data_IF_241850263353
#
_entry.id   IF_241850263353
#
_cell.length_a   1.000
_cell.length_b   1.000
_cell.length_c   1.000
_cell.angle_alpha   90.00
_cell.angle_beta   90.00
_cell.angle_gamma   90.00
#
_symmetry.space_group_name_H-M   'P 1'
#
loop_
_entity.id
_entity.type
_entity.pdbx_description
1 polymer ?
#
# COMPACT_ATOMS: atom_id res chain seq x y z
N UNK A 1 7.79 -2.06 8.52
CA UNK A 1 7.07 -2.93 9.88
C UNK A 1 7.14 -4.31 10.24
N UNK A 2 7.90 -5.00 11.03
CA UNK A 2 7.76 -6.20 11.25
C UNK A 2 7.23 -6.65 12.64
N UNK A 3 5.89 -7.14 12.83
CA UNK A 3 5.67 -7.90 14.31
C UNK A 3 5.84 -9.10 14.26
N UNK A 4 6.85 -9.30 15.24
CA UNK A 4 7.85 -10.18 15.50
C UNK A 4 6.43 -12.14 15.64
N UNK A 5 5.47 -11.77 16.92
CA UNK A 5 4.59 -12.51 17.28
C UNK A 5 3.79 -12.81 16.01
N UNK A 6 3.24 -12.14 14.96
CA UNK A 6 2.35 -12.98 14.18
C UNK A 6 3.06 -13.02 12.79
N UNK A 7 4.70 -13.14 12.74
CA UNK A 7 5.18 -13.12 11.88
C UNK A 7 4.91 -12.11 10.40
N UNK A 8 4.33 -11.48 10.51
CA UNK A 8 3.52 -10.60 9.86
C UNK A 8 4.69 -9.46 9.45
N UNK A 9 4.42 -8.97 8.02
CA UNK A 9 5.35 -7.63 7.50
C UNK A 9 4.21 -6.53 7.09
N UNK A 10 4.41 -4.80 7.48
CA UNK A 10 3.64 -4.30 6.81
C UNK A 10 4.51 -3.17 5.91
N UNK A 11 4.32 -2.91 5.14
CA UNK A 11 4.96 -1.83 4.00
C UNK A 11 3.77 -0.50 4.09
N UNK A 12 4.61 0.74 4.59
CA UNK A 12 3.85 1.99 4.64
C UNK A 12 4.41 2.50 3.51
N UNK A 13 4.08 3.31 2.45
CA UNK A 13 4.24 3.96 1.90
C UNK A 13 4.09 5.58 1.73
N UNK A 14 5.27 6.28 2.15
CA UNK A 14 4.81 7.43 2.14
C UNK A 14 5.06 8.38 0.75
N UNK A 15 3.72 9.40 0.64
CA UNK A 15 3.81 10.07 -0.57
C UNK A 15 4.67 10.81 -0.68
N UNK A 16 5.66 11.35 -1.60
CA UNK A 16 6.42 12.23 -2.33
C UNK A 16 6.17 13.85 -1.47
N UNK A 17 4.90 13.70 -1.70
CA UNK A 17 4.05 15.07 -1.59
C UNK A 17 3.28 15.72 0.01
N UNK A 18 3.61 14.76 0.54
CA UNK A 18 3.68 14.60 2.35
C UNK A 18 4.09 15.33 3.03
N UNK A 19 3.87 16.34 3.27
CA UNK A 19 4.23 17.07 4.35
C UNK A 19 4.89 16.48 5.10
N UNK A 20 5.90 16.82 5.85
CA UNK A 20 6.83 16.34 7.26
C UNK A 20 6.72 17.19 8.13
N UNK A 21 6.32 17.24 9.46
CA UNK A 21 6.82 18.30 10.66
C UNK A 21 8.26 18.18 10.93
N UNK A 22 8.61 19.17 10.36
CA UNK A 22 10.03 19.49 10.60
C UNK A 22 11.14 19.62 12.03
N UNK A 23 12.11 19.02 12.69
CA UNK A 23 13.10 19.23 13.61
C UNK A 23 14.06 20.45 13.70
N UNK A 24 14.38 20.91 14.19
CA UNK A 24 15.52 22.29 14.15
C UNK A 24 16.24 21.82 13.01
N UNK A 25 17.37 20.97 13.00
CA UNK A 25 18.12 20.50 11.97
C UNK A 25 17.41 20.28 10.53
N UNK A 26 16.38 19.93 11.01
CA UNK A 26 15.67 19.49 9.51
C UNK A 26 15.35 20.63 8.77
N UNK A 27 14.55 21.97 9.68
CA UNK A 27 14.15 23.07 8.90
C UNK A 27 15.79 24.22 8.43
N UNK A 28 17.12 23.50 9.32
CA UNK A 28 18.11 24.16 9.22
C UNK A 28 18.49 23.52 7.28
N UNK A 29 18.47 22.19 7.36
CA UNK A 29 19.23 21.22 6.23
C UNK A 29 17.91 22.17 5.05
N UNK A 30 16.66 21.84 5.04
CA UNK A 30 15.94 22.84 4.07
C UNK A 30 15.72 23.74 3.57
N UNK A 31 16.21 24.77 4.36
CA UNK A 31 16.15 26.35 4.48
C UNK A 31 17.49 26.53 3.44
N UNK A 32 18.45 25.74 3.65
CA UNK A 32 19.75 25.56 3.12
C UNK A 32 19.27 24.77 1.89
N UNK A 33 18.61 24.31 1.39
CA UNK A 33 18.22 23.75 -0.01
C UNK A 33 17.40 24.53 -0.77
N UNK A 34 16.20 25.09 -0.07
CA UNK A 34 14.72 25.62 -0.33
C UNK A 34 14.99 27.25 -0.67
N UNK A 35 16.24 27.99 0.30
CA UNK A 35 16.03 29.40 0.47
C UNK A 35 15.13 29.61 0.92
N UNK A 36 14.20 29.16 1.95
CA UNK A 36 13.24 29.87 2.74
C UNK A 36 13.19 29.13 3.70
N UNK A 37 12.80 29.62 5.06
CA UNK A 37 12.23 28.85 6.37
C UNK A 37 11.11 28.91 6.46
N UNK A 38 10.82 27.19 6.62
CA UNK A 38 9.54 26.12 7.09
C UNK A 38 9.25 25.57 7.81
N UNK A 39 8.30 25.02 8.44
CA UNK A 39 8.29 24.74 9.50
C UNK A 39 7.77 22.96 8.97
N UNK A 40 7.61 22.91 8.28
CA UNK A 40 6.83 21.45 7.07
C UNK A 40 6.97 21.58 5.84
N UNK A 41 8.15 20.47 5.33
CA UNK A 41 8.60 20.41 3.48
C UNK A 41 7.75 18.96 3.63
N UNK A 42 8.19 18.64 2.08
CA UNK A 42 7.22 17.50 1.56
C UNK A 42 8.22 16.59 1.77
N UNK A 43 8.00 15.02 2.11
CA UNK A 43 9.05 14.22 1.65
C UNK A 43 9.43 13.79 0.89
N UNK A 44 9.74 14.55 -0.46
CA UNK A 44 10.39 14.81 -1.72
C UNK A 44 11.61 15.86 -1.07
N UNK A 45 11.13 16.80 -1.05
CA UNK A 45 11.79 18.46 -0.45
C UNK A 45 13.11 17.97 0.84
N UNK A 46 12.69 17.08 1.68
CA UNK A 46 13.46 16.38 2.77
C UNK A 46 14.25 15.41 2.12
N UNK A 47 13.92 14.82 1.46
CA UNK A 47 14.96 13.52 0.75
C UNK A 47 15.79 14.65 0.30
N UNK A 48 15.52 15.64 -0.81
CA UNK A 48 16.52 16.12 -1.25
C UNK A 48 17.64 17.07 -0.68
N UNK A 49 16.92 17.37 0.45
CA UNK A 49 18.08 18.20 1.62
C UNK A 49 18.85 17.38 2.83
N UNK A 50 18.30 16.24 2.66
CA UNK A 50 19.05 15.21 3.23
C UNK A 50 19.62 14.21 3.09
N UNK A 51 19.78 13.74 1.53
CA UNK A 51 20.09 12.77 0.77
C UNK A 51 21.03 11.88 1.26
N UNK A 52 22.15 12.52 1.71
CA UNK A 52 23.67 11.83 2.54
C UNK A 52 23.15 12.02 4.08
N UNK A 53 21.96 12.07 4.72
CA UNK A 53 22.26 12.00 6.13
C UNK A 53 20.75 11.34 6.32
N UNK A 54 20.54 9.70 6.44
CA UNK A 54 19.28 9.00 6.54
C UNK A 54 18.79 8.98 7.80
N UNK A 55 19.83 9.82 8.86
CA UNK A 55 19.43 9.35 10.24
C UNK A 55 18.66 10.97 10.54
N UNK A 56 19.09 11.89 9.94
CA UNK A 56 18.05 13.17 9.45
C UNK A 56 16.94 13.05 8.93
N UNK A 57 16.68 12.56 7.80
CA UNK A 57 15.51 12.04 7.27
C UNK A 57 14.84 11.23 8.17
N UNK A 58 15.03 10.19 8.98
CA UNK A 58 14.40 9.17 9.51
C UNK A 58 13.91 10.44 10.89
N UNK A 59 14.40 11.13 11.55
CA UNK A 59 14.08 12.18 12.56
C UNK A 59 13.13 12.90 12.16
N UNK A 60 12.40 13.03 10.81
CA UNK A 60 11.59 14.15 10.48
C UNK A 60 10.12 13.03 10.45
N UNK A 61 10.52 11.96 9.83
CA UNK A 61 9.59 10.84 9.98
C UNK A 61 9.09 10.69 11.27
N UNK A 62 10.03 10.32 12.26
CA UNK A 62 9.80 10.07 13.26
C UNK A 62 8.42 11.03 13.76
N UNK A 63 8.92 12.07 13.92
CA UNK A 63 8.27 13.52 14.74
C UNK A 63 7.32 13.56 13.90
N UNK A 64 6.95 13.17 12.49
CA UNK A 64 5.28 13.68 12.08
C UNK A 64 4.90 12.75 12.33
N UNK A 65 5.03 11.10 12.20
CA UNK A 65 4.32 10.19 12.31
C UNK A 65 4.20 9.55 13.94
N UNK A 66 5.20 10.22 15.09
CA UNK A 66 5.27 9.59 16.35
C UNK A 66 5.60 8.48 17.11
N UNK A 67 5.89 7.87 16.25
CA UNK A 67 6.84 6.47 16.02
C UNK A 67 8.41 6.91 16.22
N UNK A 68 8.96 5.57 16.82
CA UNK A 68 10.42 4.95 16.80
C UNK A 68 10.88 4.33 15.72
N UNK A 69 12.09 4.63 15.22
CA UNK A 69 12.21 3.78 13.66
C UNK A 69 13.31 2.94 14.43
N UNK A 70 13.92 1.83 14.02
CA UNK A 70 15.01 1.25 14.35
C UNK A 70 16.54 1.96 13.31
N UNK A 71 16.05 2.04 12.11
CA UNK A 71 17.21 2.12 11.61
C UNK A 71 16.88 2.84 10.18
N UNK A 72 17.47 2.87 9.15
CA UNK A 72 16.93 3.98 7.87
C UNK A 72 17.93 2.79 7.10
N UNK A 73 17.91 3.09 6.04
CA UNK A 73 18.27 2.59 4.65
C UNK A 73 18.43 3.77 3.29
N UNK A 74 19.78 3.53 3.26
CA UNK A 74 19.41 4.89 1.06
C UNK A 74 19.98 3.80 0.55
N UNK A 75 19.72 3.94 -0.45
CA UNK A 75 19.98 2.88 -2.12
C UNK A 75 20.15 4.12 -3.05
N UNK A 76 21.25 4.00 -3.98
CA UNK A 76 21.26 4.51 -5.09
C UNK A 76 20.15 3.85 -6.04
N UNK A 77 19.76 5.16 -6.85
CA UNK A 77 19.66 4.39 -7.63
C UNK A 77 20.01 3.22 -9.37
N UNK A 78 21.14 3.25 -9.50
CA UNK A 78 22.22 2.02 -9.99
C UNK A 78 21.82 0.87 -9.03
N UNK A 79 22.13 0.68 -8.13
CA UNK A 79 22.00 -0.19 -7.05
C UNK A 79 21.04 -0.73 -6.40
N UNK A 80 19.97 -0.23 -6.98
CA UNK A 80 18.00 -0.75 -5.92
C UNK A 80 17.70 -1.12 -7.51
N UNK A 81 17.88 -0.92 -8.91
CA UNK A 81 17.51 -1.68 -10.39
C UNK A 81 18.70 -2.88 -10.11
N UNK A 82 19.79 -2.72 -9.97
CA UNK A 82 20.42 -4.24 -9.72
C UNK A 82 19.60 -4.92 -8.82
N UNK A 83 19.26 -4.81 -7.55
CA UNK A 83 19.02 -5.67 -6.80
C UNK A 83 17.32 -5.97 -6.94
N UNK A 84 16.23 -5.36 -7.55
CA UNK A 84 15.50 -5.71 -8.19
C UNK A 84 15.53 -6.27 -8.98
N UNK A 85 16.14 -6.32 -10.00
CA UNK A 85 16.36 -7.23 -10.95
C UNK A 85 17.06 -8.77 -10.26
N UNK A 86 17.70 -8.90 -9.37
CA UNK A 86 18.00 -10.13 -8.09
C UNK A 86 16.86 -10.68 -7.88
N UNK A 87 15.73 -10.18 -7.43
CA UNK A 87 14.97 -10.44 -6.14
C UNK A 87 14.05 -11.33 -7.14
N UNK A 88 13.58 -11.34 -8.42
CA UNK A 88 13.01 -12.16 -9.84
C UNK A 88 11.81 -11.82 -10.00
N UNK A 89 11.27 -12.19 -10.71
CA UNK A 89 9.78 -11.97 -11.30
C UNK A 89 8.61 -11.55 -10.47
N UNK A 90 9.07 -9.83 -10.39
CA UNK A 90 7.87 -9.47 -9.72
C UNK A 90 7.01 -8.91 -10.49
N UNK A 91 5.76 -9.35 -9.98
CA UNK A 91 4.64 -9.36 -10.89
C UNK A 91 3.52 -8.52 -10.19
N UNK A 92 3.05 -7.52 -10.81
CA UNK A 92 1.78 -6.49 -10.50
C UNK A 92 0.59 -6.82 -11.51
N UNK A 93 -0.73 -6.45 -10.82
CA UNK A 93 -1.70 -6.26 -11.48
C UNK A 93 -2.05 -4.90 -11.32
N UNK A 94 -2.56 -4.51 -12.86
CA UNK A 94 -2.97 -3.02 -12.82
C UNK A 94 -4.37 -3.11 -13.36
N UNK A 95 -5.14 -1.83 -13.11
CA UNK A 95 -6.80 -2.26 -13.64
C UNK A 95 -7.06 -1.61 -14.97
N UNK A 96 -6.09 -0.70 -15.38
CA UNK A 96 -6.05 0.07 -16.63
C UNK A 96 -4.62 -0.48 -17.33
N UNK A 97 -4.43 -0.47 -18.33
CA UNK A 97 -3.34 0.35 -19.59
C UNK A 97 -2.77 1.44 -18.80
N UNK A 98 -1.83 1.46 -18.97
CA UNK A 98 -0.93 2.83 -18.49
C UNK A 98 0.73 2.79 -19.54
N UNK A 99 0.69 4.18 -19.93
CA UNK A 99 2.21 4.40 -20.76
C UNK A 99 2.68 5.11 -19.73
N UNK A 100 4.18 5.22 -19.80
CA UNK A 100 5.19 6.18 -19.44
C UNK A 100 6.40 6.58 -19.91
N UNK A 101 7.45 7.25 -19.77
CA UNK A 101 8.61 7.24 -19.78
C UNK A 101 9.18 6.77 -19.00
N UNK A 102 9.90 6.13 -18.93
CA UNK A 102 10.76 4.98 -17.74
C UNK A 102 12.39 6.07 -17.72
N UNK A 103 13.48 5.32 -16.16
CA UNK A 103 14.31 6.46 -15.55
C UNK A 103 15.36 6.38 -17.12
N UNK A 104 15.28 5.71 -18.04
CA UNK A 104 16.23 5.81 -19.23
C UNK A 104 15.95 6.35 -20.59
N UNK A 105 14.74 7.03 -20.09
CA UNK A 105 14.09 7.90 -21.62
C UNK A 105 13.71 6.87 -22.41
N UNK A 106 13.13 5.34 -22.03
CA UNK A 106 12.42 4.20 -22.76
C UNK A 106 10.98 5.01 -22.51
N UNK A 107 10.23 4.58 -23.66
CA UNK A 107 8.46 4.88 -23.87
C UNK A 107 7.79 3.36 -23.37
N UNK A 108 7.57 3.33 -21.86
CA UNK A 108 6.68 1.82 -21.64
C UNK A 108 5.58 1.55 -21.81
N UNK A 109 5.17 0.56 -21.71
CA UNK A 109 3.58 0.39 -21.35
C UNK A 109 3.39 -0.97 -20.85
N UNK A 110 2.78 -0.94 -20.16
CA UNK A 110 1.87 -1.91 -19.40
C UNK A 110 0.60 -2.03 -19.20
N UNK A 111 0.15 -3.00 -19.43
CA UNK A 111 -1.67 -3.76 -20.23
C UNK A 111 -2.04 -3.54 -18.62
N UNK A 112 -3.49 -3.76 -18.94
CA UNK A 112 -4.48 -3.92 -17.53
C UNK A 112 -4.35 -5.44 -17.42
N UNK A 113 -4.33 -5.87 -16.22
CA UNK A 113 -3.83 -7.07 -15.62
C UNK A 113 -2.89 -6.99 -15.45
N UNK A 114 -1.94 -8.55 -15.19
CA UNK A 114 -0.63 -9.07 -14.74
C UNK A 114 0.67 -8.47 -15.49
N UNK A 115 1.24 -7.93 -14.86
CA UNK A 115 2.27 -7.36 -15.64
C UNK A 115 3.84 -7.72 -14.98
N UNK A 116 4.72 -8.50 -15.62
CA UNK A 116 6.37 -8.66 -14.72
C UNK A 116 7.09 -7.51 -15.59
N UNK A 117 7.55 -7.15 -13.90
CA UNK A 117 8.07 -5.86 -13.47
C UNK A 117 9.87 -6.46 -13.49
N UNK A 118 10.39 -5.16 -14.38
CA UNK A 118 12.06 -5.15 -14.05
C UNK A 118 12.29 -4.23 -12.70
N UNK A 119 13.47 -4.13 -12.67
CA UNK A 119 14.39 -2.98 -11.45
C UNK A 119 14.09 -1.77 -12.51
N UNK A 120 14.09 -1.57 -13.12
CA UNK A 120 13.85 -0.19 -14.22
C UNK A 120 12.08 0.00 -13.78
N UNK A 121 11.81 -0.54 -14.28
CA UNK A 121 10.31 -0.46 -14.36
C UNK A 121 9.50 0.05 -12.75
N UNK A 122 10.19 -1.34 -12.04
CA UNK A 122 9.88 -0.76 -10.59
C UNK A 122 10.18 0.54 -9.68
N UNK A 123 11.94 0.51 -10.01
CA UNK A 123 12.21 2.25 -10.11
C UNK A 123 11.51 3.13 -10.33
N UNK A 124 10.91 3.20 -11.87
CA UNK A 124 10.18 4.18 -12.26
C UNK A 124 8.75 4.52 -11.79
N UNK A 125 8.01 3.48 -11.33
CA UNK A 125 7.01 3.24 -10.80
C UNK A 125 7.00 4.31 -9.35
N UNK A 126 7.87 3.77 -8.32
CA UNK A 126 8.24 4.39 -7.11
C UNK A 126 8.94 5.78 -6.67
N UNK A 127 9.44 5.97 -8.19
CA UNK A 127 10.15 7.63 -7.58
C UNK A 127 10.10 8.31 -8.75
N UNK A 128 8.98 8.21 -10.46
CA UNK A 128 8.25 9.27 -11.00
C UNK A 128 7.10 9.47 -10.72
N UNK A 129 7.82 10.87 -10.03
CA UNK A 129 6.14 11.89 -9.77
C UNK A 129 4.92 11.75 -11.12
N UNK A 130 5.95 11.86 -11.99
CA UNK A 130 3.89 11.87 -13.30
C UNK A 130 3.86 10.91 -13.86
N UNK A 131 4.16 9.90 -13.52
CA UNK A 131 3.47 8.55 -14.15
C UNK A 131 2.16 8.46 -13.30
N UNK A 132 2.24 8.89 -11.94
CA UNK A 132 0.09 8.87 -11.52
C UNK A 132 0.11 10.18 -11.04
N UNK A 133 -1.33 10.54 -11.86
CA UNK A 133 -2.18 11.79 -11.62
C UNK A 133 -2.22 11.53 -10.18
N UNK A 134 -3.10 10.57 -9.66
CA UNK A 134 -3.66 10.59 -8.64
C UNK A 134 -2.47 9.98 -7.80
N UNK A 135 -1.87 10.64 -6.80
CA UNK A 135 -0.69 10.13 -5.59
C UNK A 135 -1.09 8.76 -4.49
N UNK A 136 -2.28 8.60 -4.12
CA UNK A 136 -2.56 7.79 -3.39
C UNK A 136 -2.72 6.61 -4.17
N UNK A 137 -3.04 6.36 -5.56
CA UNK A 137 -2.65 5.10 -6.46
C UNK A 137 -1.16 4.54 -6.51
N UNK A 138 -0.62 5.77 -6.71
CA UNK A 138 0.99 5.62 -6.66
C UNK A 138 1.71 5.08 -5.42
N UNK A 139 0.83 5.52 -4.14
CA UNK A 139 0.92 5.15 -2.69
C UNK A 139 1.16 3.59 -2.97
N UNK A 140 -0.33 2.78 -3.64
CA UNK A 140 -1.51 1.93 -3.55
C UNK A 140 -0.11 0.68 -4.19
N UNK A 141 0.32 1.36 -5.41
CA UNK A 141 1.04 0.31 -6.47
C UNK A 141 2.68 0.27 -5.62
N UNK A 142 2.91 1.41 -4.77
CA UNK A 142 4.41 1.31 -4.24
C UNK A 142 4.15 0.37 -3.02
N UNK A 143 3.28 0.18 -2.53
CA UNK A 143 2.58 -0.85 -1.38
C UNK A 143 2.20 -2.19 -1.91
N UNK A 144 2.11 -2.55 -3.01
CA UNK A 144 1.92 -3.66 -3.64
C UNK A 144 3.62 -4.30 -4.41
N UNK A 145 3.92 -3.70 -4.58
CA UNK A 145 5.00 -3.64 -5.38
C UNK A 145 6.46 -3.81 -4.23
N UNK A 146 6.02 -3.63 -3.00
CA UNK A 146 6.70 -3.79 -1.66
C UNK A 146 6.65 -5.44 -1.07
N UNK A 147 5.27 -5.53 -1.40
CA UNK A 147 4.53 -7.02 -0.85
C UNK A 147 4.68 -7.60 -2.29
N UNK A 148 4.72 -7.49 -3.31
CA UNK A 148 5.18 -8.60 -4.72
C UNK A 148 6.60 -8.94 -4.63
N UNK A 149 8.08 -7.95 -4.24
CA UNK A 149 9.30 -8.17 -4.26
C UNK A 149 9.44 -9.49 -2.84
N UNK A 150 8.64 -8.99 -1.44
CA UNK A 150 8.78 -9.45 -0.76
C UNK A 150 8.43 -11.22 -0.72
N UNK A 151 7.39 -11.31 -1.41
CA UNK A 151 6.94 -12.74 -2.15
C UNK A 151 7.73 -13.30 -2.95
N UNK A 152 8.33 -12.67 -3.86
CA UNK A 152 9.53 -13.38 -4.84
C UNK A 152 10.96 -13.82 -3.99
N UNK A 153 11.42 -13.09 -3.17
CA UNK A 153 12.25 -12.98 -2.64
C UNK A 153 12.01 -14.60 -1.30
N UNK A 154 10.61 -14.77 -1.07
CA UNK A 154 10.44 -15.85 -0.24
C UNK A 154 10.10 -16.79 -0.98
N UNK A 155 10.06 -16.75 -2.05
CA UNK A 155 10.22 -17.98 -3.10
C UNK A 155 11.50 -18.63 -3.44
N UNK A 156 12.59 -17.56 -3.41
CA UNK A 156 14.31 -18.08 -3.65
C UNK A 156 14.82 -19.66 -2.56
N UNK A 157 15.38 -20.24 -2.94
CA UNK A 157 16.14 -21.01 -2.26
C UNK A 157 17.07 -19.92 -1.06
N UNK A 158 17.41 -20.83 0.00
CA UNK A 158 17.73 -20.48 0.82
C UNK A 158 19.33 -19.66 0.45
N UNK A 159 19.53 -20.47 0.09
CA UNK A 159 21.03 -19.96 -0.62
C UNK A 159 21.06 -18.87 -1.56
N UNK A 160 20.01 -18.80 -2.59
CA UNK A 160 19.70 -17.45 -3.82
C UNK A 160 19.32 -16.40 -2.47
N UNK A 161 18.60 -16.80 -1.33
CA UNK A 161 18.30 -15.99 -0.55
C UNK A 161 19.20 -14.77 0.22
N UNK A 162 19.99 -16.10 0.61
CA UNK A 162 21.90 -15.32 1.45
C UNK A 162 22.46 -14.54 0.63
N UNK A 163 22.58 -14.98 -1.13
CA UNK A 163 23.18 -14.14 -1.94
C UNK A 163 22.70 -13.33 -2.13
N UNK A 164 21.16 -12.92 -2.35
CA UNK A 164 20.36 -11.61 -2.58
C UNK A 164 20.50 -10.59 -1.23
N UNK A 165 21.28 -11.05 0.10
CA UNK A 165 21.13 -10.35 1.09
C UNK A 165 22.21 -9.83 1.17
N UNK A 166 23.25 -11.08 0.97
CA UNK A 166 24.95 -9.78 0.63
C UNK A 166 24.59 -8.69 -0.07
N UNK A 167 24.37 -9.03 -1.55
CA UNK A 167 24.36 -8.17 -2.47
C UNK A 167 23.37 -6.97 -1.69
N UNK A 168 22.65 -7.04 -1.57
CA UNK A 168 21.52 -6.19 -0.47
C UNK A 168 22.40 -5.16 0.29
N UNK A 169 23.62 -5.85 1.63
CA UNK A 169 24.29 -5.28 2.59
C UNK A 169 25.26 -4.16 1.68
N UNK A 170 25.96 -4.95 0.97
CA UNK A 170 27.02 -3.85 -0.20
C UNK A 170 26.21 -2.97 -1.11
N UNK A 171 25.08 -3.18 -0.86
CA UNK A 171 23.84 -2.20 -1.50
C UNK A 171 23.94 -0.66 -1.03
N UNK A 172 23.13 -1.06 0.49
CA UNK A 172 22.75 -0.05 1.02
C UNK A 172 23.15 0.60 2.26
N UNK A 173 23.24 1.95 2.12
CA UNK A 173 23.65 2.40 3.74
C UNK A 173 23.04 2.44 4.33
N UNK A 174 23.23 2.14 5.33
CA UNK A 174 22.51 1.78 7.28
C UNK A 174 23.15 2.38 8.11
N UNK A 175 22.66 2.64 9.48
CA UNK A 175 22.76 2.82 10.83
C UNK A 175 22.96 1.88 11.61
N UNK A 176 21.86 0.28 10.72
CA UNK A 176 22.17 -0.77 11.57
C UNK A 176 23.17 -1.76 11.59
N UNK A 177 23.39 -2.36 12.62
CA UNK A 177 24.54 -3.12 12.32
C UNK A 177 24.65 -4.18 11.66
N UNK A 178 25.49 -5.12 11.22
CA UNK A 178 25.24 -5.93 9.83
C UNK A 178 24.26 -7.21 11.20
N UNK A 179 24.47 -7.68 12.34
CA UNK A 179 23.91 -8.51 13.01
C UNK A 179 22.34 -7.89 13.04
N UNK A 180 21.90 -6.42 13.22
CA UNK A 180 20.48 -6.56 13.32
C UNK A 180 20.01 -6.62 11.71
N UNK A 181 20.83 -5.96 10.55
CA UNK A 181 20.06 -6.11 9.17
C UNK A 181 20.21 -7.60 8.94
N UNK A 182 21.16 -8.53 9.44
CA UNK A 182 21.34 -10.08 8.95
C UNK A 182 19.84 -10.46 9.67
N UNK A 183 19.72 -10.40 10.47
CA UNK A 183 18.82 -11.27 11.90
C UNK A 183 17.41 -10.67 11.34
N UNK A 184 17.35 -9.34 10.79
CA UNK A 184 16.08 -8.56 10.31
C UNK A 184 15.54 -8.97 8.67
N UNK A 185 16.67 -9.81 8.02
CA UNK A 185 16.85 -10.62 6.64
C UNK A 185 16.56 -11.98 7.26
N UNK A 186 17.22 -12.57 7.79
CA UNK A 186 16.26 -13.76 8.00
C UNK A 186 14.92 -14.02 8.51
N UNK A 187 14.68 -13.19 8.91
CA UNK A 187 13.26 -13.03 10.05
C UNK A 187 11.96 -12.92 8.45
N UNK A 188 12.45 -12.27 7.85
CA UNK A 188 11.64 -11.83 6.22
C UNK A 188 11.57 -13.13 5.47
N UNK A 189 12.64 -13.77 5.25
CA UNK A 189 12.73 -14.89 4.88
C UNK A 189 11.62 -15.95 5.36
N UNK A 190 10.85 -16.62 4.32
CA UNK A 190 9.52 -17.50 4.93
C UNK A 190 8.26 -16.84 5.41
N UNK A 191 7.64 -15.48 5.48
CA UNK A 191 6.64 -14.71 5.69
C UNK A 191 5.92 -15.62 5.15
N UNK A 192 5.25 -15.74 5.12
CA UNK A 192 3.73 -15.92 4.36
C UNK A 192 2.90 -15.30 3.75
N UNK A 193 2.82 -15.22 2.60
CA UNK A 193 2.03 -14.15 1.56
C UNK A 193 1.11 -13.54 1.88
N UNK A 194 0.13 -14.35 2.62
CA UNK A 194 -1.03 -13.73 3.62
C UNK A 194 -0.59 -13.01 4.79
N UNK A 195 0.87 -12.57 5.19
CA UNK A 195 1.45 -12.14 6.03
C UNK A 195 2.09 -10.74 5.37
N UNK A 196 2.08 -10.57 4.37
CA UNK A 196 2.31 -9.25 3.96
C UNK A 196 1.64 -8.49 3.16
N UNK A 197 1.78 -7.66 3.71
CA UNK A 197 0.65 -6.57 4.05
C UNK A 197 1.56 -5.07 3.74
N UNK A 198 0.66 -4.09 3.31
CA UNK A 198 0.86 -2.69 3.07
C UNK A 198 -0.53 -1.44 3.27
N UNK A 199 -0.17 -0.46 3.73
CA UNK A 199 -0.93 0.16 4.53
C UNK A 199 -0.40 1.83 3.84
N UNK A 200 -1.31 2.32 3.28
CA UNK A 200 -1.28 3.67 2.81
C UNK A 200 -2.10 4.75 3.94
N UNK A 201 -1.35 5.29 4.05
CA UNK A 201 -2.13 6.63 5.40
C UNK A 201 -3.01 7.65 4.87
N UNK A 202 -4.07 7.99 5.79
CA UNK A 202 -4.95 8.70 5.39
C UNK A 202 -4.34 10.31 5.23
N UNK A 203 -5.15 10.97 4.57
CA UNK A 203 -5.18 12.61 4.76
C UNK A 203 -5.69 12.94 4.12
N UNK A 204 -5.73 15.07 3.92
CA UNK A 204 -6.24 15.56 2.83
C UNK A 204 -5.25 15.76 1.85
N UNK A 205 -5.60 16.44 0.93
CA UNK A 205 -4.93 17.57 -0.01
C UNK A 205 -4.99 19.12 0.23
N UNK A 206 -3.90 19.95 -0.01
CA UNK A 206 -4.09 21.03 0.74
C UNK A 206 -2.99 21.91 -0.44
N UNK A 207 -3.30 23.04 -1.33
CA UNK A 207 -2.28 23.64 -1.92
C UNK A 207 -1.11 22.62 -3.02
N UNK A 208 -2.12 21.60 -3.25
CA UNK A 208 -0.96 20.42 -3.69
C UNK A 208 -0.20 19.85 -3.06
N UNK A 209 -0.21 19.67 -1.84
CA UNK A 209 0.66 19.11 -0.93
C UNK A 209 -0.49 17.93 -0.06
N UNK A 210 -0.25 16.82 0.07
CA UNK A 210 -0.33 15.85 1.39
C UNK A 210 -0.60 16.43 2.77
N UNK A 211 -1.23 16.70 3.66
CA UNK A 211 -1.68 16.68 4.66
C UNK A 211 -2.44 15.23 5.16
N UNK A 212 -1.30 14.74 6.36
CA UNK A 212 -1.36 13.92 6.98
C UNK A 212 -2.72 13.50 8.21
N UNK A 213 -3.31 12.99 8.22
CA UNK A 213 -4.55 12.77 9.36
C UNK A 213 -3.50 12.30 10.64
N UNK A 214 -2.63 12.83 11.32
CA UNK A 214 -2.52 13.01 12.76
C UNK A 214 -2.84 11.92 13.58
N UNK A 215 -4.00 12.29 14.08
CA UNK A 215 -4.43 11.11 14.94
C UNK A 215 -4.81 10.07 14.29
N UNK A 216 -5.23 10.14 12.84
CA UNK A 216 -5.83 8.11 12.66
C UNK A 216 -4.43 8.03 12.31
N UNK A 217 -3.02 8.64 11.82
CA UNK A 217 -1.63 7.85 11.44
C UNK A 217 -1.52 7.56 13.23
N UNK A 218 -1.44 8.15 13.55
CA UNK A 218 -1.24 7.65 15.46
C UNK A 218 -1.90 6.03 15.88
N UNK A 219 -3.30 6.50 15.82
CA UNK A 219 -3.95 5.13 15.87
C UNK A 219 -3.87 3.99 15.05
N UNK A 220 -3.38 4.42 13.92
CA UNK A 220 -2.95 3.22 12.85
C UNK A 220 -1.60 2.61 13.31
N UNK A 221 -0.53 3.69 13.92
CA UNK A 221 0.54 2.69 14.18
C UNK A 221 0.78 2.10 15.76
N UNK A 222 -0.12 2.82 16.66
CA UNK A 222 -0.43 2.30 18.25
C UNK A 222 -1.00 0.72 17.69
N UNK A 223 -1.80 0.45 16.95
CA UNK A 223 -1.97 -0.70 16.65
C UNK A 223 -0.96 -1.82 16.07
N UNK A 224 -0.39 -1.16 15.04
CA UNK A 224 0.86 -2.23 14.18
C UNK A 224 2.08 -2.26 15.41
N UNK A 225 2.02 -1.23 16.44
CA UNK A 225 3.38 -1.83 16.87
C UNK A 225 2.84 -2.28 18.51
N UNK A 226 1.48 -2.48 18.70
CA UNK A 226 1.31 -3.51 19.72
C UNK A 226 1.77 -4.72 19.80
N UNK A 227 2.05 -4.99 20.68
CA UNK A 227 2.26 -6.64 21.03
C UNK A 227 0.81 -7.58 21.26
N UNK A 228 -0.12 -6.98 21.29
CA UNK A 228 -1.36 -7.56 21.35
C UNK A 228 -2.19 -7.15 20.70
N UNK A 229 -2.12 -5.87 19.66
CA UNK A 229 -2.34 -5.42 18.95
C UNK A 229 -3.22 -6.74 17.27
N UNK A 230 -4.21 -6.94 17.26
CA UNK A 230 -5.08 -7.61 16.22
C UNK A 230 -4.67 -6.81 14.65
N UNK A 231 -3.62 -6.98 14.01
CA UNK A 231 -3.33 -5.61 13.25
C UNK A 231 -4.24 -6.11 11.69
N UNK A 232 -5.25 -6.84 12.25
CA UNK A 232 -6.77 -6.46 11.10
C UNK A 232 -7.43 -5.04 11.34
N UNK A 233 -7.53 -4.42 12.50
CA UNK A 233 -7.93 -3.19 12.67
C UNK A 233 -7.57 -2.15 12.10
N UNK A 234 -5.41 -2.66 12.36
CA UNK A 234 -4.81 -1.32 12.15
C UNK A 234 -4.53 -1.26 10.50
N UNK A 235 -5.04 -2.64 9.34
CA UNK A 235 -4.40 -2.84 8.20
C UNK A 235 -6.37 -2.05 7.91
N UNK A 236 -7.32 -1.90 8.93
CA UNK A 236 -8.73 -2.08 7.93
C UNK A 236 -9.38 -0.42 8.28
N UNK A 237 -8.68 0.82 8.14
CA UNK A 237 -9.59 2.05 8.29
C UNK A 237 -9.15 2.90 7.47
N UNK A 238 -10.19 3.32 6.59
CA UNK A 238 -10.40 4.79 6.20
C UNK A 238 -11.77 4.58 6.40
N UNK A 239 -12.10 5.21 8.02
CA UNK A 239 -13.59 5.26 8.06
C UNK A 239 -13.44 7.09 8.39
N UNK A 240 -14.80 7.86 7.54
CA UNK A 240 -15.05 9.14 7.58
C UNK A 240 -15.89 9.10 8.92
N UNK A 241 -15.29 10.00 10.02
CA UNK A 241 -15.96 10.41 11.09
C UNK A 241 -17.32 10.68 10.78
N UNK A 242 -18.51 9.90 10.86
CA UNK A 242 -20.30 10.77 10.98
C UNK A 242 -20.55 10.14 12.23
N UNK A 243 -21.07 11.26 12.82
CA UNK A 243 -21.57 11.34 13.70
C UNK A 243 -22.82 10.69 14.08
N UNK A 244 -23.37 9.97 15.09
CA UNK A 244 -24.05 8.86 15.51
C UNK A 244 -25.51 9.80 15.56
N UNK A 245 -26.33 9.17 15.09
CA UNK A 245 -28.01 8.87 15.94
C UNK A 245 -28.82 8.27 15.20
N UNK A 246 -29.18 7.41 16.44
CA UNK A 246 -29.83 6.27 16.51
C UNK A 246 -31.48 6.49 15.92
N UNK A 247 -31.96 5.41 14.93
CA UNK A 247 -32.89 5.18 14.71
C UNK A 247 -33.54 4.06 13.58
N UNK A 248 -34.19 2.93 14.05
CA UNK A 248 -35.26 2.16 13.52
C UNK A 248 -35.33 1.77 12.12
N UNK A 249 -34.85 0.46 12.17
CA UNK A 249 -34.94 -0.58 11.00
C UNK A 249 -35.90 -0.35 9.89
N UNK A 250 -35.63 -0.34 8.77
CA UNK A 250 -35.88 -0.74 7.37
C UNK A 250 -34.68 -0.82 6.55
N UNK A 251 -34.85 -1.52 5.06
CA UNK A 251 -33.34 -2.35 4.82
C UNK A 251 -32.62 -1.11 4.19
N UNK A 252 -31.94 -1.32 5.16
CA UNK A 252 -30.34 0.08 4.75
C UNK A 252 -30.25 0.26 3.65
N UNK A 253 -29.87 1.17 2.56
CA UNK A 253 -29.15 0.74 1.76
C UNK A 253 -27.73 1.06 2.06
N UNK A 254 -27.16 0.00 1.10
CA UNK A 254 -25.80 0.11 1.25
C UNK A 254 -24.78 1.55 0.23
N UNK A 255 -25.59 2.36 0.08
CA UNK A 255 -24.67 3.33 -0.73
C UNK A 255 -24.04 4.03 -0.30
N UNK A 256 -24.09 4.52 1.34
CA UNK A 256 -23.10 4.99 1.74
C UNK A 256 -22.26 4.37 2.80
N UNK A 257 -22.03 3.00 2.74
CA UNK A 257 -21.18 1.85 2.50
C UNK A 257 -20.03 1.78 1.86
N UNK A 258 -18.66 1.80 2.81
CA UNK A 258 -17.48 1.33 1.46
C UNK A 258 -17.11 0.08 0.84
N UNK A 259 -17.77 -0.22 -0.56
CA UNK A 259 -17.42 -1.89 -0.93
C UNK A 259 -15.80 -1.47 -1.42
N UNK A 260 -15.55 -2.74 -0.92
CA UNK A 260 -14.56 -3.49 -1.96
C UNK A 260 -15.03 -4.40 -3.17
N UNK A 261 -14.59 -4.31 -3.97
CA UNK A 261 -14.70 -5.41 -5.26
C UNK A 261 -13.19 -6.10 -5.80
N UNK A 262 -13.51 -7.49 -5.58
CA UNK A 262 -12.49 -8.28 -5.92
C UNK A 262 -12.68 -9.32 -7.12
N UNK A 263 -11.70 -9.41 -8.01
CA UNK A 263 -12.11 -10.08 -9.27
C UNK A 263 -11.53 -11.32 -9.11
N UNK A 264 -12.70 -12.32 -8.71
CA UNK A 264 -12.00 -13.73 -8.94
C UNK A 264 -12.50 -14.84 -9.91
N UNK A 265 -11.98 -13.90 -11.47
CA UNK A 265 -11.84 -14.67 -12.81
C UNK A 265 -11.23 -14.48 -13.28
N UNK A 266 -11.00 -14.97 -14.25
CA UNK A 266 -10.09 -14.85 -15.62
C UNK A 266 -10.05 -13.67 -16.47
N UNK A 267 -11.03 -13.01 -16.16
CA UNK A 267 -11.88 -11.98 -17.02
C UNK A 267 -10.93 -10.89 -16.32
N UNK A 268 -9.83 -10.18 -17.32
CA UNK A 268 -9.46 -9.07 -16.90
C UNK A 268 -10.47 -7.15 -17.12
N UNK A 269 -9.78 -7.02 -16.09
CA UNK A 269 -10.58 -5.65 -15.48
C UNK A 269 -12.19 -5.66 -14.81
N UNK A 270 -12.54 -7.17 -14.63
CA UNK A 270 -13.82 -7.40 -14.49
C UNK A 270 -14.59 -6.50 -13.20
N UNK A 271 -13.37 -6.90 -12.10
CA UNK A 271 -13.83 -5.92 -11.01
C UNK A 271 -14.03 -4.05 -10.94
N UNK A 272 -13.12 -3.90 -11.68
CA UNK A 272 -13.05 -2.16 -12.36
C UNK A 272 -14.39 -2.09 -12.94
N UNK A 273 -14.53 -2.78 -14.12
CA UNK A 273 -16.30 -2.60 -14.90
C UNK A 273 -17.29 -2.61 -13.76
N UNK A 274 -17.26 -3.90 -12.88
CA UNK A 274 -18.31 -3.66 -11.42
C UNK A 274 -18.33 -2.28 -10.91
N UNK A 275 -17.18 -1.72 -10.35
CA UNK A 275 -16.45 -0.39 -9.80
C UNK A 275 -17.69 0.40 -10.71
N UNK A 276 -17.56 0.93 -11.84
CA UNK A 276 -17.72 2.08 -12.30
C UNK A 276 -19.50 1.43 -12.71
N UNK A 277 -19.95 0.48 -12.40
CA UNK A 277 -21.54 0.57 -12.52
C UNK A 277 -22.07 0.62 -11.59
N UNK A 278 -21.49 -0.13 -10.17
CA UNK A 278 -22.03 0.30 -8.58
C UNK A 278 -22.02 1.69 -8.39
N UNK A 279 -20.59 2.56 -8.70
CA UNK A 279 -20.63 3.74 -8.86
C UNK A 279 -21.36 4.91 -9.39
N UNK A 280 -21.69 4.40 -10.74
CA UNK A 280 -22.45 5.00 -11.35
C UNK A 280 -24.43 5.07 -10.88
N UNK A 281 -24.47 3.92 -9.96
CA UNK A 281 -25.74 3.71 -9.27
C UNK A 281 -25.63 4.23 -7.58
N UNK A 282 -24.90 4.80 -7.81
CA UNK A 282 -24.27 5.61 -6.61
C UNK A 282 -23.96 5.44 -5.03
N UNK A 283 -23.54 3.80 -4.99
CA UNK A 283 -22.38 2.94 -4.32
C UNK A 283 -21.11 3.82 -3.76
N UNK A 284 -20.77 3.40 -2.70
CA UNK A 284 -19.26 4.49 -2.40
C UNK A 284 -18.00 3.07 -2.73
N UNK A 285 -17.64 2.57 -3.85
CA UNK A 285 -16.93 1.45 -4.26
C UNK A 285 -15.59 2.24 -3.85
N UNK A 286 -14.27 1.66 -2.48
CA UNK A 286 -13.25 2.34 -1.86
C UNK A 286 -12.23 1.37 -2.72
N UNK A 287 -12.39 0.33 -3.19
CA UNK A 287 -11.19 -0.64 -3.48
C UNK A 287 -11.83 -1.49 -4.38
N UNK A 288 -10.67 -1.77 -5.71
CA UNK A 288 -10.87 -3.02 -6.45
C UNK A 288 -9.49 -3.57 -6.41
N UNK A 289 -9.59 -5.37 -6.26
CA UNK A 289 -8.55 -6.21 -6.11
C UNK A 289 -9.14 -7.46 -6.90
N UNK A 290 -7.85 -8.45 -7.08
CA UNK A 290 -7.97 -9.30 -7.54
C UNK A 290 -7.60 -10.60 -6.18
N UNK A 291 -8.48 -11.06 -6.22
CA UNK A 291 -8.80 -12.40 -5.42
C UNK A 291 -7.93 -13.50 -5.42
N UNK A 292 -7.15 -14.19 -4.99
CA UNK A 292 -5.66 -15.11 -5.06
C UNK A 292 -6.04 -16.01 -4.52
N UNK A 293 -7.22 -16.56 -3.86
CA UNK A 293 -7.88 -17.35 -3.45
C UNK A 293 -8.43 -18.54 -4.43
N UNK A 294 -8.73 -18.64 -5.52
CA UNK A 294 -9.11 -19.33 -6.88
C UNK A 294 -10.59 -18.83 -7.57
N UNK A 295 -10.44 -19.22 -8.25
CA UNK A 295 -11.72 -18.82 -9.58
C UNK A 295 -13.13 -19.37 -8.84
N UNK A 296 -13.37 -18.13 -8.75
CA UNK A 296 -15.48 -18.14 -8.60
C UNK A 296 -16.51 -18.56 -9.31
N UNK A 297 -16.92 -19.40 -9.64
CA UNK A 297 -18.59 -19.49 -10.79
C UNK A 297 -19.65 -18.22 -9.70
N UNK A 298 -20.27 -18.25 -8.93
CA UNK A 298 -20.73 -17.02 -8.36
C UNK A 298 -19.95 -15.98 -7.69
N UNK A 299 -20.68 -14.92 -7.97
CA UNK A 299 -20.15 -13.86 -7.07
C UNK A 299 -20.63 -13.92 -5.16
N UNK A 300 -19.92 -13.77 -4.53
CA UNK A 300 -19.88 -13.71 -3.05
C UNK A 300 -20.00 -12.61 -2.44
N UNK A 301 -20.85 -12.22 -1.80
CA UNK A 301 -21.08 -10.74 -0.94
C UNK A 301 -20.76 -11.53 0.19
N UNK A 302 -19.52 -10.78 0.83
CA UNK A 302 -19.19 -10.74 2.40
C UNK A 302 -19.46 -9.59 2.92
N UNK A 303 -20.38 -9.32 4.26
CA UNK A 303 -20.66 -8.05 4.68
C UNK A 303 -20.81 -8.21 6.34
N UNK A 304 -20.22 -7.46 6.95
CA UNK A 304 -20.00 -7.43 8.69
C UNK A 304 -21.35 -7.90 9.33
N UNK A 305 -22.09 -7.25 8.74
CA UNK A 305 -23.58 -7.65 9.28
C UNK A 305 -24.69 -8.05 8.63
N UNK A 306 -25.61 -8.21 9.36
CA UNK A 306 -26.92 -9.12 8.28
C UNK A 306 -27.96 -8.11 7.73
N UNK A 307 -27.54 -6.55 8.06
CA UNK A 307 -27.95 -5.54 7.81
C UNK A 307 -27.60 -4.72 6.49
N UNK A 308 -26.36 -5.24 6.28
CA UNK A 308 -25.36 -4.55 4.88
C UNK A 308 -25.48 -5.87 3.76
N UNK A 309 -25.62 -4.89 2.65
CA UNK A 309 -25.09 -5.34 1.11
C UNK A 309 -26.64 -5.95 0.79
N UNK A 310 -27.74 -5.98 1.65
CA UNK A 310 -29.11 -7.06 1.00
C UNK A 310 -29.72 -6.31 -0.73
N UNK A 311 -29.78 -4.84 -0.78
CA UNK A 311 -29.82 -4.46 -2.09
C UNK A 311 -28.76 -4.66 -3.31
N UNK A 312 -27.24 -4.86 -2.84
CA UNK A 312 -26.55 -5.41 -3.53
C UNK A 312 -26.42 -6.70 -4.14
N UNK A 313 -27.82 -7.93 -3.70
CA UNK A 313 -27.58 -9.35 -4.10
C UNK A 313 -28.20 -8.80 -5.21
N UNK A 314 -29.06 -7.71 -5.63
CA UNK A 314 -29.79 -7.66 -7.28
C UNK A 314 -29.38 -7.61 -8.39
N UNK A 315 -27.73 -6.81 -8.52
CA UNK A 315 -26.25 -6.89 -9.03
C UNK A 315 -26.01 -8.24 -9.85
N UNK A 316 -26.10 -9.12 -9.20
CA UNK A 316 -25.62 -10.66 -9.05
C UNK A 316 -26.51 -11.62 -9.43
N UNK A 317 -25.83 -12.84 -10.33
CA UNK A 317 -26.72 -13.64 -10.47
C UNK A 317 -26.49 -14.82 -9.71
N UNK A 318 -27.91 -15.38 -8.88
CA UNK A 318 -27.59 -15.75 -7.39
C UNK A 318 -25.91 -16.03 -6.54
N UNK A 319 -25.75 -14.62 -6.34
CA UNK A 319 -24.75 -14.48 -5.01
C UNK A 319 -24.92 -15.46 -3.95
N UNK A 320 -23.48 -15.86 -3.62
CA UNK A 320 -23.61 -16.47 -1.92
C UNK A 320 -23.39 -15.11 -1.20
N UNK A 321 -23.87 -15.20 -0.26
CA UNK A 321 -24.33 -13.94 1.18
C UNK A 321 -23.73 -14.38 2.17
N UNK A 322 -22.90 -14.04 2.77
CA UNK A 322 -21.74 -14.44 3.96
C UNK A 322 -22.05 -13.11 4.83
N UNK A 323 -22.19 -13.56 6.10
CA UNK A 323 -21.69 -12.68 7.29
C UNK A 323 -20.76 -13.08 8.04
N UNK A 324 -19.53 -12.29 7.72
CA UNK A 324 -18.03 -12.61 7.95
C UNK A 324 -16.95 -11.17 8.37
N UNK A 325 -15.77 -11.64 8.59
CA UNK A 325 -14.75 -10.24 8.72
C UNK A 325 -14.50 -9.97 6.98
N UNK A 326 -14.49 -8.70 6.74
CA UNK A 326 -14.32 -7.92 5.36
C UNK A 326 -12.71 -7.56 5.49
N UNK A 327 -11.51 -8.10 4.89
CA UNK A 327 -9.86 -8.15 5.19
C UNK A 327 -9.65 -6.56 4.69
N UNK A 328 -10.39 -5.56 4.12
CA UNK A 328 -9.75 -4.55 3.42
C UNK A 328 -10.38 -3.05 4.19
N UNK A 329 -11.12 -3.05 5.12
CA UNK A 329 -11.97 -2.18 6.10
C UNK A 329 -13.00 -1.77 5.44
N UNK A 330 -13.38 -2.45 4.44
CA UNK A 330 -14.88 -2.03 3.49
C UNK A 330 -15.51 -3.28 4.74
N UNK A 331 -16.71 -2.59 4.89
CA UNK A 331 -17.89 -2.95 5.43
C UNK A 331 -18.66 -4.43 4.29
N UNK A 332 -18.29 -4.34 3.25
CA UNK A 332 -19.14 -5.19 2.18
C UNK A 332 -17.76 -5.30 1.53
N UNK A 333 -17.47 -6.96 1.29
CA UNK A 333 -16.55 -7.53 0.08
C UNK A 333 -17.44 -8.21 -0.97
N UNK A 334 -17.41 -7.40 -2.04
CA UNK A 334 -17.86 -8.06 -3.30
C UNK A 334 -16.60 -9.18 -4.07
N UNK A 335 -17.00 -10.52 -4.19
CA UNK A 335 -15.60 -11.26 -5.06
C UNK A 335 -16.96 -11.76 -6.00
N UNK A 336 -16.43 -11.12 -7.50
CA UNK A 336 -16.94 -11.44 -8.60
C UNK A 336 -16.68 -12.82 -8.92
N UNK A 337 -17.57 -13.49 -9.51
CA UNK A 337 -17.49 -14.69 -10.02
C UNK A 337 -18.06 -14.75 -11.76
N UNK A 338 -17.85 -15.78 -12.23
CA UNK A 338 -17.73 -15.43 -13.93
C UNK A 338 -18.63 -15.26 -14.43
N UNK A 339 -19.79 -15.93 -13.87
CA UNK A 339 -21.10 -15.48 -14.49
C UNK A 339 -21.71 -14.21 -14.17
N UNK A 340 -20.83 -13.38 -13.49
CA UNK A 340 -21.32 -11.68 -13.70
C UNK A 340 -20.41 -11.39 -14.44
N UNK A 341 -20.13 -11.11 -15.66
CA UNK A 341 -19.24 -10.71 -16.82
C UNK A 341 -20.15 -9.83 -17.17
N UNK A 342 -20.05 -8.71 -17.35
CA UNK A 342 -20.88 -7.24 -17.80
C UNK A 342 -19.55 -6.74 -18.92
#
# INVERSE_FOLDING_TARGET
IYHNKNQEMIFVPLRQDMNLTLTKKGKQAVEQTLGTSVSKATVADVIKATRKNGKLLRQQVEKTLGISINSYELISHKKFVKLMNQAGDVKIEFDEAMAYTDSTDKYVTLSAGENSLNGTAIYSLLSESDIFTDKNKQAEITGEICVAVASALNDKTLSEYREYAQNYFDAVKTDASYEEAATSLERMHGIKDKNLNFKVLDGTESNGKFELDTEEAKRVFDEMLSEEGDLSSALSTTEAKSTTTKSDSSASSSKNITIEIQNSTRISGLAGRWKDKLASDGYSVGSVRTNRQGVLTHTKIIVESKDLGQDLKSYFKNPEYEVGSVDSGARICIIVGSEDEI
#
